data_IF_578028465388
#
_entry.id   IF_578028465388
#
_cell.length_a   1.000
_cell.length_b   1.000
_cell.length_c   1.000
_cell.angle_alpha   90.00
_cell.angle_beta   90.00
_cell.angle_gamma   90.00
#
_symmetry.space_group_name_H-M   'P 1'
#
loop_
_entity.id
_entity.type
_entity.pdbx_description
1 polymer ?
#
# COMPACT_ATOMS: atom_id res chain seq x y z
N UNK A 1 -49.09 -14.30 -14.94
CA UNK A 1 -47.54 -14.08 -15.99
C UNK A 1 -47.26 -12.95 -16.11
N UNK A 2 -46.66 -12.07 -15.77
CA UNK A 2 -46.16 -10.99 -16.04
C UNK A 2 -45.47 -10.64 -15.14
N UNK A 3 -43.97 -10.29 -14.44
CA UNK A 3 -43.42 -9.33 -13.69
C UNK A 3 -41.98 -10.13 -13.29
N UNK A 4 -41.53 -10.82 -13.98
CA UNK A 4 -40.11 -11.43 -14.35
C UNK A 4 -39.40 -10.67 -14.76
N UNK A 5 -39.69 -9.60 -15.41
CA UNK A 5 -39.02 -8.49 -16.71
C UNK A 5 -38.21 -7.91 -16.12
N UNK A 6 -38.66 -7.10 -15.34
CA UNK A 6 -37.80 -6.14 -14.25
C UNK A 6 -36.33 -6.11 -14.18
N UNK A 7 -36.72 -7.77 -12.96
CA UNK A 7 -35.34 -7.75 -12.76
C UNK A 7 -34.20 -7.93 -13.20
N UNK A 8 -34.62 -8.46 -14.85
CA UNK A 8 -33.35 -8.85 -15.73
C UNK A 8 -32.63 -7.17 -15.82
N UNK A 9 -33.21 -6.39 -16.61
CA UNK A 9 -32.66 -5.02 -16.39
C UNK A 9 -32.09 -4.22 -15.73
N UNK A 10 -32.35 -4.59 -14.22
CA UNK A 10 -31.94 -4.25 -13.09
C UNK A 10 -30.82 -4.38 -12.54
N UNK A 11 -30.82 -5.81 -12.89
CA UNK A 11 -29.29 -6.14 -12.31
C UNK A 11 -28.56 -6.34 -13.70
N UNK A 12 -28.72 -6.20 -14.81
CA UNK A 12 -28.23 -5.76 -15.78
C UNK A 12 -27.49 -4.56 -16.05
N UNK A 13 -28.15 -3.22 -15.67
CA UNK A 13 -27.60 -1.76 -15.18
C UNK A 13 -26.18 -1.91 -13.88
N UNK A 14 -27.15 -2.93 -12.99
CA UNK A 14 -25.71 -2.58 -11.72
C UNK A 14 -24.48 -3.53 -12.41
N UNK A 15 -24.87 -4.32 -13.42
CA UNK A 15 -23.44 -4.98 -14.05
C UNK A 15 -22.61 -4.01 -14.70
N UNK A 16 -23.48 -3.26 -16.06
CA UNK A 16 -23.16 -2.34 -17.08
C UNK A 16 -21.82 -1.08 -15.76
N UNK A 17 -22.94 -0.73 -14.79
CA UNK A 17 -22.01 0.19 -13.71
C UNK A 17 -20.87 -0.24 -13.28
N UNK A 18 -20.57 -1.10 -13.29
CA UNK A 18 -19.30 -1.78 -12.65
C UNK A 18 -18.09 -2.25 -13.54
N UNK A 19 -18.28 -1.84 -14.87
CA UNK A 19 -18.00 -1.68 -16.02
C UNK A 19 -17.28 -0.38 -16.08
N UNK A 20 -17.88 0.63 -16.10
CA UNK A 20 -17.38 1.71 -16.59
C UNK A 20 -16.87 2.00 -15.02
N UNK A 21 -16.45 1.81 -14.05
CA UNK A 21 -15.62 2.44 -13.06
C UNK A 21 -14.05 1.62 -13.42
N UNK A 22 -14.27 0.26 -14.12
CA UNK A 22 -12.95 -0.24 -14.46
C UNK A 22 -12.45 0.88 -15.82
N UNK A 23 -12.79 1.51 -16.80
CA UNK A 23 -12.25 2.10 -17.97
C UNK A 23 -11.76 3.43 -17.55
N UNK A 24 -12.12 4.28 -16.78
CA UNK A 24 -11.53 6.02 -16.09
C UNK A 24 -10.26 5.79 -16.17
N UNK A 25 -9.65 4.82 -15.86
CA UNK A 25 -7.81 4.89 -15.39
C UNK A 25 -7.26 4.89 -16.85
N UNK A 26 -7.84 4.90 -17.65
CA UNK A 26 -6.51 4.98 -19.51
C UNK A 26 -7.35 6.16 -20.28
N UNK A 27 -7.11 7.49 -19.78
CA UNK A 27 -6.69 8.41 -20.79
C UNK A 27 -6.47 10.07 -19.70
N UNK A 28 -5.57 10.29 -19.65
CA UNK A 28 -4.76 11.47 -19.86
C UNK A 28 -3.29 11.69 -19.92
N UNK A 29 -2.41 11.29 -21.03
CA UNK A 29 -1.38 11.29 -21.54
C UNK A 29 -1.34 13.30 -22.45
N UNK A 30 -0.39 13.94 -20.82
CA UNK A 30 -0.61 15.07 -21.83
C UNK A 30 1.50 14.99 -21.34
N UNK A 31 2.21 15.27 -22.63
CA UNK A 31 3.59 15.58 -22.99
C UNK A 31 3.28 17.02 -21.38
N UNK A 32 5.38 16.71 -21.40
CA UNK A 32 5.92 17.83 -21.71
C UNK A 32 7.55 17.14 -21.84
N UNK A 33 7.90 17.09 -23.05
CA UNK A 33 9.45 17.45 -23.48
C UNK A 33 10.05 18.54 -22.62
N UNK A 34 11.25 18.54 -21.77
CA UNK A 34 12.09 19.80 -21.97
C UNK A 34 13.70 19.29 -22.23
N UNK A 35 14.72 19.63 -22.91
CA UNK A 35 15.62 19.40 -23.37
C UNK A 35 16.72 19.85 -22.25
N UNK A 36 17.93 18.94 -22.18
CA UNK A 36 19.13 19.07 -21.64
C UNK A 36 19.94 20.63 -21.76
N UNK A 37 20.16 20.77 -21.08
CA UNK A 37 21.31 22.22 -21.20
C UNK A 37 22.49 21.64 -20.07
N UNK A 38 23.59 21.39 -20.13
CA UNK A 38 24.70 21.04 -19.81
C UNK A 38 25.65 22.39 -20.00
N UNK A 39 25.76 23.48 -18.95
CA UNK A 39 26.87 24.11 -18.81
C UNK A 39 27.34 24.12 -17.36
N UNK A 40 28.45 24.36 -17.20
CA UNK A 40 29.86 24.41 -16.57
C UNK A 40 29.53 25.61 -15.63
N UNK A 41 29.96 25.30 -14.38
CA UNK A 41 31.09 25.96 -13.14
C UNK A 41 31.01 27.17 -13.20
N UNK A 42 31.25 27.97 -12.27
CA UNK A 42 32.16 28.45 -11.65
C UNK A 42 32.23 29.20 -10.12
N UNK A 43 33.07 28.59 -9.39
CA UNK A 43 32.82 28.87 -7.62
C UNK A 43 33.05 30.08 -7.76
N UNK A 44 32.32 30.48 -6.23
CA UNK A 44 32.80 31.46 -5.42
C UNK A 44 31.33 31.64 -4.59
N UNK A 45 31.09 31.12 -3.36
CA UNK A 45 30.33 31.64 -1.95
C UNK A 45 31.01 31.19 -0.81
N UNK A 46 31.66 31.14 -0.55
CA UNK A 46 32.41 31.06 1.17
C UNK A 46 31.39 32.02 1.82
N UNK A 47 30.03 31.58 2.19
CA UNK A 47 29.67 32.32 3.45
C UNK A 47 28.23 31.67 4.08
N UNK A 48 28.40 31.29 5.25
CA UNK A 48 27.07 30.02 5.76
C UNK A 48 27.03 29.01 5.49
N UNK A 49 27.41 28.05 5.54
CA UNK A 49 27.03 26.42 5.78
C UNK A 49 26.58 26.12 7.11
N UNK A 50 24.87 26.97 6.92
CA UNK A 50 23.91 26.34 7.08
C UNK A 50 24.01 24.87 6.85
N UNK A 51 24.02 23.55 8.14
CA UNK A 51 23.82 22.08 7.62
C UNK A 51 23.24 22.10 7.06
N UNK A 52 23.57 21.87 5.65
CA UNK A 52 22.68 21.16 4.43
C UNK A 52 22.39 19.24 4.53
N UNK A 53 21.81 18.98 4.93
CA UNK A 53 21.06 17.59 5.18
C UNK A 53 20.73 17.29 3.75
N UNK A 54 21.61 16.45 2.95
CA UNK A 54 21.88 15.79 1.92
C UNK A 54 21.51 13.89 1.96
N UNK A 55 19.86 14.65 2.77
CA UNK A 55 19.15 13.22 2.46
C UNK A 55 18.26 13.17 1.87
N UNK A 56 17.95 12.51 0.69
CA UNK A 56 16.42 12.35 -0.30
C UNK A 56 15.45 11.61 0.72
N UNK A 57 14.46 12.85 0.92
CA UNK A 57 13.28 12.46 1.78
C UNK A 57 12.43 11.26 1.11
N UNK A 58 12.22 11.47 -0.15
CA UNK A 58 11.41 10.08 -1.32
C UNK A 58 11.67 8.85 -0.88
N UNK A 59 13.39 8.86 -0.95
CA UNK A 59 13.28 7.43 -0.92
C UNK A 59 13.93 7.19 0.54
N UNK A 60 14.24 7.97 1.54
CA UNK A 60 14.18 7.60 3.16
C UNK A 60 12.34 7.19 3.51
N UNK A 61 11.51 7.55 2.62
CA UNK A 61 9.92 6.82 2.62
C UNK A 61 10.04 5.81 2.60
N UNK A 62 10.26 5.66 0.92
CA UNK A 62 10.81 4.29 0.23
C UNK A 62 11.55 3.41 1.18
N UNK A 63 12.63 3.45 1.78
CA UNK A 63 13.04 2.59 3.02
C UNK A 63 12.54 2.47 4.34
N UNK A 64 11.84 3.75 4.50
CA UNK A 64 10.97 2.93 5.59
C UNK A 64 9.55 1.99 5.45
N UNK A 65 8.96 2.45 4.31
CA UNK A 65 7.71 1.46 4.00
C UNK A 65 7.94 0.32 3.79
N UNK A 66 9.30 -0.43 3.04
CA UNK A 66 9.88 -1.46 2.81
C UNK A 66 10.33 -1.87 4.22
N UNK A 67 10.76 -1.31 5.52
CA UNK A 67 10.64 -1.78 6.85
C UNK A 67 9.68 -2.30 7.47
N UNK A 68 8.79 -1.35 7.15
CA UNK A 68 7.62 -1.12 7.60
C UNK A 68 6.30 -2.62 7.30
N UNK A 69 6.27 -3.06 5.44
CA UNK A 69 5.83 -3.73 4.98
C UNK A 69 6.41 -5.03 5.36
N UNK A 70 7.95 -5.01 5.16
CA UNK A 70 8.85 -6.31 4.99
C UNK A 70 9.39 -6.91 6.26
N UNK A 71 9.97 -6.32 7.59
CA UNK A 71 10.75 -6.40 8.54
C UNK A 71 9.91 -6.20 9.61
N UNK A 72 8.99 -5.43 9.81
CA UNK A 72 8.01 -5.02 11.14
C UNK A 72 7.34 -6.28 11.63
N UNK A 73 6.57 -6.63 10.49
CA UNK A 73 5.48 -8.21 11.01
C UNK A 73 6.44 -9.08 11.85
N UNK A 74 7.67 -9.12 11.41
CA UNK A 74 8.64 -10.51 11.88
C UNK A 74 9.28 -10.28 13.17
N UNK A 75 9.89 -8.61 13.66
CA UNK A 75 9.82 -8.15 14.59
C UNK A 75 8.84 -8.21 15.74
N UNK A 76 7.42 -7.80 15.39
CA UNK A 76 6.27 -8.44 15.72
C UNK A 76 6.30 -9.49 16.46
N UNK A 77 6.20 -10.48 15.48
CA UNK A 77 5.86 -11.91 15.58
C UNK A 77 6.95 -12.37 16.93
N UNK A 78 8.33 -12.14 16.56
CA UNK A 78 9.32 -12.66 17.37
C UNK A 78 9.46 -11.69 18.67
N UNK A 79 8.77 -10.68 18.70
CA UNK A 79 8.58 -9.72 20.11
C UNK A 79 10.07 -9.44 20.50
N UNK A 80 10.53 -9.14 19.11
CA UNK A 80 12.38 -8.46 19.16
C UNK A 80 12.23 -7.02 19.53
N UNK A 81 12.91 -6.38 20.29
CA UNK A 81 13.23 -5.17 20.65
C UNK A 81 14.73 -4.69 19.85
N UNK A 82 14.29 -3.67 19.04
CA UNK A 82 15.60 -3.47 17.89
C UNK A 82 16.61 -2.69 19.09
N UNK A 83 17.60 -2.63 19.20
CA UNK A 83 19.11 -1.89 19.51
C UNK A 83 18.88 -0.71 19.48
N UNK A 84 18.82 0.46 20.03
CA UNK A 84 18.95 1.96 19.09
C UNK A 84 19.87 1.99 18.62
N UNK A 85 21.13 1.39 19.08
CA UNK A 85 22.24 1.46 18.12
C UNK A 85 21.95 0.99 16.70
N UNK A 86 20.91 0.54 16.67
CA UNK A 86 20.62 -0.19 14.96
C UNK A 86 20.04 1.12 14.30
N UNK A 87 20.89 1.23 12.89
CA UNK A 87 20.27 1.96 12.00
C UNK A 87 19.13 1.89 11.59
N UNK A 88 18.40 0.86 11.36
CA UNK A 88 16.56 0.17 11.25
C UNK A 88 16.05 1.16 12.21
N UNK A 89 16.55 1.36 13.00
CA UNK A 89 15.62 1.74 14.16
C UNK A 89 14.61 3.06 14.14
N UNK A 90 13.37 2.84 14.61
CA UNK A 90 12.22 3.85 14.02
C UNK A 90 13.02 5.03 14.66
N UNK A 91 13.02 4.92 15.87
CA UNK A 91 13.64 6.75 17.00
C UNK A 91 15.08 7.25 15.78
N UNK A 92 15.97 6.26 15.12
CA UNK A 92 16.90 6.91 14.35
C UNK A 92 16.92 7.45 13.21
N UNK A 93 15.05 7.19 12.17
CA UNK A 93 15.00 7.99 10.93
C UNK A 93 15.12 9.42 10.31
N UNK A 94 16.00 10.28 10.54
CA UNK A 94 16.01 11.78 10.20
C UNK A 94 14.58 12.01 10.06
N UNK A 95 14.30 11.24 9.01
CA UNK A 95 12.46 12.08 8.62
C UNK A 95 11.45 12.00 9.46
N UNK A 96 11.70 10.79 10.10
CA UNK A 96 10.33 9.85 10.86
C UNK A 96 9.41 10.88 11.93
N UNK A 97 9.85 11.87 12.43
CA UNK A 97 9.00 12.94 13.26
C UNK A 97 7.91 13.18 11.91
N UNK A 98 8.97 14.35 11.03
CA UNK A 98 8.28 15.07 9.87
C UNK A 98 7.04 13.71 8.96
N UNK A 99 7.19 12.77 8.60
CA UNK A 99 6.26 11.97 8.45
C UNK A 99 5.24 11.70 9.44
N UNK A 100 5.36 11.07 10.60
CA UNK A 100 4.29 10.79 11.22
C UNK A 100 3.22 12.51 11.56
N UNK A 101 3.92 13.75 10.84
CA UNK A 101 3.16 14.59 11.41
C UNK A 101 2.54 15.40 9.51
N UNK A 102 2.21 14.34 9.14
CA UNK A 102 1.52 14.48 7.37
C UNK A 102 0.59 14.21 8.13
N UNK A 103 -0.46 14.93 7.40
CA UNK A 103 -1.95 14.66 7.68
C UNK A 103 -2.80 15.06 6.55
N UNK A 104 -3.35 13.91 5.57
CA UNK A 104 -4.35 13.55 4.52
C UNK A 104 -5.22 13.50 4.82
N UNK A 105 -6.20 14.80 4.55
CA UNK A 105 -7.68 15.13 4.80
C UNK A 105 -8.49 14.83 4.05
N UNK A 106 -7.88 14.84 2.69
CA UNK A 106 -8.90 14.65 1.59
C UNK A 106 -7.88 14.34 0.06
N UNK A 107 -8.10 14.02 -0.70
CA UNK A 107 -7.39 13.63 -2.25
C UNK A 107 -6.70 14.82 -2.39
N UNK A 108 -7.05 15.99 -2.61
CA UNK A 108 -5.88 16.84 -2.89
C UNK A 108 -5.41 18.01 -1.80
N UNK A 109 -5.61 17.58 -0.31
CA UNK A 109 -5.22 18.21 0.89
C UNK A 109 -4.58 17.53 1.21
N UNK A 110 -3.78 18.08 1.81
CA UNK A 110 -2.39 17.92 2.45
C UNK A 110 -2.07 18.61 3.84
N UNK A 111 -2.36 18.96 5.08
CA UNK A 111 -1.84 19.16 6.34
C UNK A 111 -0.51 19.22 6.98
N UNK A 112 -0.17 20.18 7.49
CA UNK A 112 0.98 20.13 8.01
C UNK A 112 0.68 20.01 9.69
N UNK A 113 1.16 18.87 10.35
CA UNK A 113 0.63 18.42 11.35
C UNK A 113 1.24 19.60 12.64
N UNK A 114 2.47 20.27 12.47
CA UNK A 114 2.85 21.33 13.42
C UNK A 114 2.18 22.72 12.99
N UNK A 115 1.95 23.31 12.47
CA UNK A 115 1.43 24.89 11.71
C UNK A 115 0.43 24.82 11.13
N UNK A 116 -0.46 23.23 11.18
CA UNK A 116 -1.98 23.06 10.52
C UNK A 116 -1.83 24.33 9.49
N UNK A 117 -1.31 24.34 8.21
CA UNK A 117 -1.46 24.69 7.53
C UNK A 117 -1.66 23.90 5.90
N UNK A 118 -2.31 23.65 5.02
CA UNK A 118 -2.90 22.86 4.00
C UNK A 118 -2.46 23.20 2.70
N UNK A 119 -2.21 22.09 1.83
CA UNK A 119 -1.45 21.93 0.69
C UNK A 119 -2.01 21.24 -0.11
N UNK A 120 -1.83 21.39 -1.44
CA UNK A 120 -2.92 20.88 -2.52
C UNK A 120 -2.05 19.76 -2.31
N UNK A 121 -0.79 18.92 -2.65
CA UNK A 121 0.06 17.64 -2.49
C UNK A 121 1.16 17.75 -1.93
N UNK A 122 1.35 16.51 -1.76
CA UNK A 122 2.46 16.12 -0.36
C UNK A 122 3.49 16.51 -1.17
N UNK A 123 3.90 16.81 -1.84
CA UNK A 123 5.48 18.04 -2.23
C UNK A 123 5.64 19.32 -2.00
N UNK A 124 4.23 19.84 -1.82
CA UNK A 124 4.46 21.19 -1.39
C UNK A 124 4.41 20.80 -0.02
N UNK A 125 3.80 20.24 0.65
CA UNK A 125 4.24 19.57 2.18
C UNK A 125 5.34 19.51 3.03
N UNK A 126 5.80 18.40 2.02
CA UNK A 126 7.66 18.44 1.83
C UNK A 126 8.48 19.45 1.87
N UNK A 127 8.74 20.21 0.75
CA UNK A 127 9.26 21.82 0.55
C UNK A 127 8.87 22.57 1.57
N UNK A 128 7.49 22.69 2.24
CA UNK A 128 7.07 23.47 3.48
C UNK A 128 8.00 23.04 4.36
N UNK A 129 8.50 22.00 4.74
CA UNK A 129 9.03 21.06 5.92
C UNK A 129 10.45 21.69 6.06
N UNK A 130 10.71 21.38 4.92
CA UNK A 130 12.34 21.72 4.35
C UNK A 130 12.60 23.43 4.62
N UNK A 131 11.57 23.83 4.34
CA UNK A 131 12.26 25.41 4.62
C UNK A 131 11.81 26.20 5.41
N UNK A 132 10.66 25.20 6.83
CA UNK A 132 9.95 26.25 7.81
C UNK A 132 10.41 25.08 9.12
N UNK A 133 10.03 23.78 8.77
CA UNK A 133 10.25 22.59 9.91
C UNK A 133 11.49 22.03 9.72
N UNK A 134 13.19 22.50 9.46
CA UNK A 134 14.27 22.35 9.38
C UNK A 134 15.12 21.88 10.40
N UNK A 135 14.59 23.30 11.57
CA UNK A 135 14.69 22.68 12.51
C UNK A 135 14.61 21.59 14.06
N UNK A 136 13.35 21.40 13.58
CA UNK A 136 12.60 20.25 14.22
C UNK A 136 13.63 18.85 13.48
N UNK A 137 14.56 18.96 12.76
CA UNK A 137 15.23 17.80 12.69
C UNK A 137 16.68 17.22 13.39
N UNK A 138 16.45 16.20 13.77
CA UNK A 138 17.48 15.77 15.21
C UNK A 138 18.59 15.41 13.82
N UNK A 139 19.71 15.84 13.03
CA UNK A 139 20.19 15.75 12.68
C UNK A 139 21.90 15.51 12.91
N UNK A 140 22.09 15.46 14.60
CA UNK A 140 23.17 15.05 15.15
C UNK A 140 22.69 13.38 15.96
N UNK A 141 21.92 12.83 15.94
CA UNK A 141 21.53 11.49 16.73
C UNK A 141 20.94 10.50 15.47
N UNK A 142 20.11 11.33 14.59
CA UNK A 142 19.35 10.69 13.36
C UNK A 142 20.25 10.38 12.07
N UNK A 143 19.64 9.19 11.68
CA UNK A 143 20.91 8.91 10.46
C UNK A 143 19.73 8.88 9.44
N UNK A 144 20.19 9.25 8.20
CA UNK A 144 19.56 9.05 6.62
C UNK A 144 18.95 7.53 6.52
N UNK A 145 17.73 6.91 6.23
CA UNK A 145 17.08 5.91 5.97
C UNK A 145 17.39 5.94 4.62
N UNK A 146 17.88 7.44 3.28
CA UNK A 146 17.97 6.74 1.60
C UNK A 146 19.40 6.16 1.22
N UNK A 147 20.58 6.32 2.57
CA UNK A 147 21.73 5.51 2.62
C UNK A 147 21.77 3.71 2.53
N UNK A 148 20.78 3.85 2.81
CA UNK A 148 20.11 1.98 3.39
C UNK A 148 19.39 1.69 1.86
N UNK A 149 19.35 2.86 1.06
CA UNK A 149 18.11 1.76 -0.35
C UNK A 149 18.46 1.15 -0.86
N UNK A 150 20.30 1.45 -1.05
CA UNK A 150 21.37 0.09 -1.63
C UNK A 150 20.98 -1.09 -1.28
N UNK A 151 21.44 -0.97 0.19
CA UNK A 151 20.43 -2.42 0.58
C UNK A 151 19.32 -3.16 0.82
N UNK A 152 18.51 -2.25 0.84
CA UNK A 152 16.69 -2.74 1.06
C UNK A 152 15.84 -2.49 -0.44
N UNK A 153 16.51 -2.06 -1.49
CA UNK A 153 16.10 -2.24 -2.75
C UNK A 153 14.67 -1.12 -3.42
N UNK A 154 14.68 0.21 -2.36
CA UNK A 154 14.31 1.15 -2.25
C UNK A 154 13.65 1.39 -3.62
N UNK A 155 14.17 1.00 -4.80
CA UNK A 155 13.85 1.50 -6.48
C UNK A 155 12.98 0.46 -7.05
N UNK A 156 12.79 -0.79 -6.07
CA UNK A 156 11.99 -1.75 -6.28
C UNK A 156 10.76 -1.07 -5.64
N UNK A 157 10.40 -0.50 -5.05
CA UNK A 157 9.01 0.15 -4.55
C UNK A 157 8.50 1.75 -5.15
N UNK A 158 9.71 2.04 -5.47
CA UNK A 158 9.15 3.76 -5.80
C UNK A 158 9.04 3.43 -7.10
N UNK A 159 8.53 2.72 -8.01
CA UNK A 159 7.33 2.73 -9.55
C UNK A 159 8.58 4.01 -10.53
N UNK A 160 10.09 3.57 -10.13
CA UNK A 160 11.28 4.17 -10.93
C UNK A 160 11.11 2.93 -11.68
N UNK A 161 10.29 3.26 -13.34
CA UNK A 161 10.75 3.05 -14.61
C UNK A 161 11.98 1.87 -14.43
N UNK A 162 12.14 0.84 -14.03
CA UNK A 162 13.59 0.30 -14.09
C UNK A 162 13.96 0.09 -15.50
N UNK A 163 14.26 1.08 -16.11
CA UNK A 163 15.37 1.08 -17.42
C UNK A 163 16.17 0.16 -16.77
N UNK A 164 16.33 -1.20 -17.85
CA UNK A 164 16.84 -2.49 -17.49
C UNK A 164 18.33 -1.85 -17.58
N UNK A 165 18.63 -1.55 -16.99
CA UNK A 165 20.32 -0.90 -16.63
C UNK A 165 21.10 -2.27 -16.71
N UNK A 166 22.02 -2.40 -17.20
CA UNK A 166 23.07 -3.22 -16.99
C UNK A 166 23.92 -4.08 -15.65
N UNK A 167 23.28 -4.99 -15.14
CA UNK A 167 23.59 -5.06 -13.46
C UNK A 167 25.27 -4.50 -13.25
N UNK A 168 25.58 -3.82 -12.40
CA UNK A 168 26.64 -3.68 -11.97
C UNK A 168 27.60 -4.73 -10.71
N UNK A 169 28.06 -5.32 -11.23
CA UNK A 169 28.69 -6.60 -10.58
C UNK A 169 29.56 -5.70 -8.72
N UNK A 170 30.07 -4.55 -9.02
CA UNK A 170 30.35 -3.89 -7.68
C UNK A 170 29.53 -3.25 -7.24
N UNK A 171 28.18 -2.56 -7.57
CA UNK A 171 27.53 -2.23 -6.50
C UNK A 171 26.48 -3.62 -6.12
N UNK A 172 26.32 -4.58 -6.70
CA UNK A 172 25.42 -5.44 -6.24
C UNK A 172 26.39 -5.93 -5.14
N UNK A 173 27.92 -6.43 -5.29
CA UNK A 173 28.58 -6.37 -3.83
C UNK A 173 29.12 -5.81 -2.98
N UNK A 174 29.00 -4.23 -3.46
CA UNK A 174 28.83 -3.34 -2.06
C UNK A 174 27.27 -3.50 -1.67
N UNK A 175 26.30 -3.30 -1.83
CA UNK A 175 24.96 -3.37 -1.72
C UNK A 175 24.62 -4.73 -0.82
N UNK A 176 25.31 -5.89 -1.04
CA UNK A 176 25.39 -7.10 -0.53
C UNK A 176 26.15 -6.85 0.81
N UNK A 177 27.24 -6.16 1.18
CA UNK A 177 28.40 -6.27 2.36
C UNK A 177 27.73 -5.09 3.05
N UNK A 178 27.32 -4.15 2.60
CA UNK A 178 26.17 -3.23 3.64
C UNK A 178 24.54 -3.77 3.80
N UNK A 179 24.01 -4.60 3.23
CA UNK A 179 23.15 -5.47 3.92
C UNK A 179 23.56 -6.50 5.08
N UNK A 180 24.38 -7.07 4.92
CA UNK A 180 25.15 -8.40 5.85
C UNK A 180 25.65 -7.51 7.35
N UNK A 181 26.66 -6.41 6.38
CA UNK A 181 26.57 -5.45 8.10
C UNK A 181 25.38 -4.97 8.99
N UNK A 182 24.07 -4.32 8.08
CA UNK A 182 22.72 -4.39 9.06
C UNK A 182 22.55 -5.25 9.42
N UNK A 183 22.07 -6.80 8.99
CA UNK A 183 21.64 -7.62 9.36
C UNK A 183 22.83 -7.91 10.76
N UNK A 184 24.19 -7.94 11.04
CA UNK A 184 24.48 -8.76 12.23
C UNK A 184 24.63 -7.18 13.16
N UNK A 185 24.75 -6.09 12.83
CA UNK A 185 24.24 -5.31 13.77
C UNK A 185 23.20 -4.70 14.62
N UNK A 186 21.84 -4.69 13.61
CA UNK A 186 20.57 -5.09 14.25
C UNK A 186 20.38 -6.49 14.68
N UNK A 187 20.71 -6.96 14.40
CA UNK A 187 20.21 -8.84 14.54
C UNK A 187 21.41 -9.53 15.20
N UNK A 188 22.18 -9.31 16.21
CA UNK A 188 23.76 -10.29 16.58
C UNK A 188 23.12 -11.21 16.82
N UNK A 189 23.95 -12.58 16.51
CA UNK A 189 23.57 -14.14 16.60
C UNK A 189 23.15 -14.10 18.16
N UNK A 190 24.14 -13.33 18.80
CA UNK A 190 24.78 -13.81 20.02
C UNK A 190 24.13 -13.61 21.12
N UNK A 191 22.71 -13.08 21.01
CA UNK A 191 21.44 -11.90 21.64
C UNK A 191 20.60 -12.94 21.93
N UNK A 192 20.38 -13.71 21.23
CA UNK A 192 19.75 -14.96 22.02
C UNK A 192 18.67 -15.56 19.88
N UNK A 193 17.82 -16.34 20.49
CA UNK A 193 17.13 -17.31 19.33
C UNK A 193 16.41 -16.55 18.78
N UNK A 194 16.19 -15.55 18.48
CA UNK A 194 14.84 -14.37 18.02
C UNK A 194 16.00 -13.73 17.20
N UNK A 195 17.01 -13.21 18.07
CA UNK A 195 17.86 -12.22 17.24
C UNK A 195 18.69 -13.13 15.97
N UNK A 196 18.56 -14.39 16.32
CA UNK A 196 19.61 -15.33 15.17
C UNK A 196 18.20 -15.85 14.15
N UNK A 197 16.97 -15.85 14.48
CA UNK A 197 15.84 -16.09 13.33
C UNK A 197 15.73 -15.17 12.15
N UNK A 198 15.87 -13.65 13.09
CA UNK A 198 15.62 -12.18 12.68
C UNK A 198 16.95 -12.02 11.11
N UNK A 199 18.46 -12.74 11.84
CA UNK A 199 19.20 -12.51 11.34
C UNK A 199 19.04 -13.41 9.95
N UNK A 200 18.68 -14.73 9.86
CA UNK A 200 18.85 -15.43 8.98
C UNK A 200 17.49 -14.78 8.15
N UNK A 201 16.44 -14.51 8.68
CA UNK A 201 15.33 -13.83 7.76
C UNK A 201 15.69 -12.65 6.70
N UNK A 202 16.34 -11.93 7.33
CA UNK A 202 16.78 -10.34 7.47
C UNK A 202 17.89 -10.62 6.23
N UNK A 203 18.61 -11.65 5.83
CA UNK A 203 19.68 -12.27 4.89
C UNK A 203 18.82 -12.50 3.73
N UNK A 204 18.25 -13.77 4.03
CA UNK A 204 17.49 -13.93 2.89
C UNK A 204 16.26 -13.04 2.12
N UNK A 205 15.49 -12.00 3.16
CA UNK A 205 14.77 -11.02 2.35
C UNK A 205 15.43 -10.36 1.73
N UNK A 206 16.13 -9.56 1.94
CA UNK A 206 16.54 -8.74 1.40
C UNK A 206 18.49 -8.64 0.82
N UNK A 207 19.53 -9.52 1.39
CA UNK A 207 20.73 -9.69 1.17
C UNK A 207 20.88 -10.45 -0.15
N UNK A 208 20.29 -11.68 -0.05
CA UNK A 208 20.19 -12.85 -1.07
C UNK A 208 19.85 -12.25 -2.62
N UNK A 209 19.09 -11.23 -2.58
CA UNK A 209 18.89 -11.04 -3.89
C UNK A 209 19.98 -9.26 -4.42
N UNK A 210 20.87 -9.19 -3.84
CA UNK A 210 22.03 -8.44 -4.44
C UNK A 210 23.36 -9.52 -5.17
N UNK A 211 22.94 -9.50 -6.49
CA UNK A 211 23.24 -10.77 -7.38
C UNK A 211 23.18 -9.80 -8.70
N UNK A 212 23.81 -9.97 -9.63
CA UNK A 212 23.57 -10.17 -11.14
C UNK A 212 22.96 -11.25 -11.55
N UNK A 213 22.90 -12.33 -11.22
CA UNK A 213 21.58 -13.37 -11.40
C UNK A 213 20.34 -12.96 -11.88
N UNK A 214 19.63 -13.24 -13.17
CA UNK A 214 18.46 -12.67 -13.53
C UNK A 214 17.83 -13.68 -12.95
N UNK A 215 17.44 -14.38 -11.65
CA UNK A 215 16.62 -15.62 -11.59
C UNK A 215 16.43 -15.24 -9.88
N UNK A 216 16.61 -14.28 -9.15
CA UNK A 216 16.44 -14.16 -7.54
C UNK A 216 15.00 -13.03 -7.62
N UNK A 217 14.15 -12.85 -6.56
CA UNK A 217 13.18 -12.56 -6.38
C UNK A 217 13.36 -11.63 -5.28
N UNK A 218 12.91 -10.36 -4.98
CA UNK A 218 12.67 -9.43 -4.07
C UNK A 218 11.85 -9.82 -3.17
N UNK A 219 12.06 -9.70 -2.45
CA UNK A 219 11.12 -10.03 -0.94
C UNK A 219 10.51 -11.62 -0.95
N UNK A 220 11.36 -12.52 -1.37
CA UNK A 220 10.50 -13.92 -1.36
C UNK A 220 9.65 -14.59 -0.45
N UNK A 221 9.50 -13.69 0.62
CA UNK A 221 8.65 -14.27 1.82
C UNK A 221 7.59 -13.12 1.21
N UNK A 222 7.44 -12.11 0.68
CA UNK A 222 6.28 -10.97 0.97
C UNK A 222 6.17 -9.93 1.61
N UNK A 223 5.54 -9.09 1.90
CA UNK A 223 4.97 -8.20 2.55
C UNK A 223 3.90 -8.42 3.38
N UNK A 224 3.50 -7.56 4.41
CA UNK A 224 2.44 -7.28 4.84
C UNK A 224 1.11 -7.60 3.84
N UNK A 225 0.40 -8.85 4.37
CA UNK A 225 -1.22 -8.03 3.10
C UNK A 225 -1.80 -7.50 3.71
N UNK A 226 -1.70 -6.07 3.29
CA UNK A 226 -3.18 -5.30 3.24
C UNK A 226 -4.33 -5.93 2.98
N UNK A 227 -5.08 -6.29 3.97
CA UNK A 227 -6.75 -6.49 3.72
C UNK A 227 -6.76 -5.81 2.81
N UNK A 228 -7.31 -6.09 1.28
CA UNK A 228 -7.91 -4.64 0.62
C UNK A 228 -9.46 -3.89 1.30
N UNK A 229 -9.26 -3.27 1.92
CA UNK A 229 -10.63 -2.38 2.23
C UNK A 229 -12.30 -2.81 1.28
N UNK A 230 -11.54 -2.99 -0.23
CA UNK A 230 -12.48 -3.49 -0.77
C UNK A 230 -13.01 -4.53 -1.17
N UNK A 231 -12.02 -5.73 -0.36
CA UNK A 231 -11.99 -6.49 -0.06
C UNK A 231 -13.43 -7.08 1.10
N UNK A 232 -12.57 -6.23 2.38
CA UNK A 232 -13.62 -6.30 2.91
C UNK A 232 -15.25 -5.60 2.94
N UNK A 233 -15.49 -4.52 2.24
CA UNK A 233 -16.26 -3.99 1.93
C UNK A 233 -17.23 -5.00 1.16
N UNK A 234 -16.76 -5.89 -0.14
CA UNK A 234 -17.40 -6.76 -0.78
C UNK A 234 -18.13 -7.45 0.25
N UNK A 235 -16.90 -8.55 0.94
CA UNK A 235 -17.47 -9.34 1.96
C UNK A 235 -18.32 -9.05 2.76
N UNK A 236 -18.58 -7.95 2.90
CA UNK A 236 -19.93 -7.36 4.09
C UNK A 236 -20.91 -7.17 3.48
N UNK A 237 -20.94 -6.55 2.07
CA UNK A 237 -21.83 -6.81 1.27
C UNK A 237 -22.43 -7.68 1.11
N UNK A 238 -21.60 -8.91 0.71
CA UNK A 238 -22.01 -10.18 0.20
C UNK A 238 -22.96 -10.67 1.19
N UNK A 239 -23.00 -10.51 2.81
CA UNK A 239 -22.91 -11.21 3.77
C UNK A 239 -24.31 -10.61 4.13
N UNK A 240 -25.01 -9.24 3.99
CA UNK A 240 -26.36 -8.63 3.87
C UNK A 240 -27.15 -8.60 2.75
N UNK A 241 -26.38 -9.07 1.65
CA UNK A 241 -27.69 -8.93 -0.05
C UNK A 241 -27.77 -10.74 0.23
N UNK A 242 -27.44 -11.33 0.61
CA UNK A 242 -27.32 -13.20 0.60
C UNK A 242 -28.62 -13.52 1.48
N UNK A 243 -29.12 -13.24 2.50
CA UNK A 243 -30.02 -13.27 3.25
C UNK A 243 -30.92 -12.78 2.99
N UNK A 244 -30.88 -11.38 2.48
CA UNK A 244 -32.34 -10.66 1.77
C UNK A 244 -32.69 -11.22 0.58
N UNK A 245 -31.95 -11.79 -0.60
CA UNK A 245 -31.95 -12.67 -1.78
C UNK A 245 -33.31 -13.60 -1.13
N UNK A 246 -32.91 -14.54 -0.21
CA UNK A 246 -33.34 -15.66 0.51
C UNK A 246 -34.40 -15.60 0.82
N UNK A 247 -34.99 -14.27 1.37
CA UNK A 247 -35.88 -13.80 2.34
C UNK A 247 -36.88 -13.43 0.95
N UNK A 248 -36.81 -12.85 0.09
CA UNK A 248 -37.24 -12.59 -1.13
C UNK A 248 -37.94 -13.87 -2.06
N UNK A 249 -36.99 -14.65 -1.91
CA UNK A 249 -37.59 -16.16 -3.05
C UNK A 249 -38.36 -16.82 -1.96
N UNK A 250 -38.13 -16.77 -0.71
CA UNK A 250 -39.00 -17.63 0.32
C UNK A 250 -40.39 -16.95 0.23
N UNK A 251 -40.36 -15.36 0.70
CA UNK A 251 -41.71 -14.75 0.46
C UNK A 251 -42.52 -15.22 -1.04
N UNK A 252 -41.61 -15.12 -2.22
CA UNK A 252 -42.25 -15.24 -3.45
C UNK A 252 -42.75 -16.78 -3.88
N UNK A 253 -42.45 -17.79 -2.79
CA UNK A 253 -42.60 -19.39 -3.33
C UNK A 253 -43.81 -19.05 -2.01
N UNK A 254 -43.91 -18.92 -1.19
CA UNK A 254 -44.93 -18.68 0.10
C UNK A 254 -46.30 -18.13 -0.85
N UNK A 255 -46.27 -16.71 -1.44
CA UNK A 255 -47.29 -16.61 -2.33
C UNK A 255 -47.43 -17.48 -2.97
N UNK A 256 -46.90 -17.60 -4.36
CA UNK A 256 -47.26 -18.83 -4.85
C UNK A 256 -47.62 -19.97 -5.07
N UNK A 257 -47.71 -20.76 -3.71
CA UNK A 257 -47.91 -21.93 -2.71
C UNK A 257 -49.06 -21.34 -2.39
N UNK A 258 -49.58 -20.12 -1.82
CA UNK A 258 -51.02 -19.52 -1.27
C UNK A 258 -51.97 -19.39 -2.30
N UNK A 259 -51.19 -18.68 -3.71
CA UNK A 259 -52.43 -18.51 -4.50
C UNK A 259 -52.76 -19.83 -4.93
N UNK A 260 -52.10 -21.26 -5.41
CA UNK A 260 -52.72 -22.47 -6.07
C UNK A 260 -53.22 -23.04 -5.24
N UNK A 261 -53.27 -22.66 -3.52
CA UNK A 261 -54.68 -23.09 -2.57
C UNK A 261 -55.81 -22.48 -3.30
N UNK A 262 -56.04 -21.14 -3.50
CA UNK A 262 -57.45 -20.50 -3.41
C UNK A 262 -57.78 -21.06 -4.86
N UNK A 263 -56.91 -21.03 -5.75
CA UNK A 263 -57.89 -21.98 -6.57
C UNK A 263 -58.03 -23.21 -6.79
N UNK A 264 -57.59 -23.79 -6.04
CA UNK A 264 -57.81 -25.40 -5.73
C UNK A 264 -59.64 -25.62 -5.36
N UNK A 265 -60.14 -24.78 -4.41
CA UNK A 265 -61.19 -24.57 -3.59
C UNK A 265 -62.41 -23.82 -4.66
N UNK A 266 -62.37 -24.37 -5.63
CA UNK A 266 -64.00 -24.30 -6.27
C UNK A 266 -64.14 -26.10 -6.86
N UNK A 267 -64.42 -27.10 -6.45
CA UNK A 267 -64.95 -28.15 -6.69
C UNK A 267 -66.26 -27.62 -7.50
N UNK A 268 -66.86 -27.94 -8.06
CA UNK A 268 -68.38 -27.96 -8.59
C UNK A 268 -69.20 -28.93 -7.94
N UNK A 269 -69.96 -28.73 -7.13
CA UNK A 269 -70.87 -29.27 -6.71
C UNK A 269 -72.19 -29.20 -7.02
N UNK A 270 -72.70 -30.59 -7.90
CA UNK A 270 -73.82 -30.90 -8.44
C UNK A 270 -74.51 -30.39 -8.98
N UNK A 271 -74.59 -30.44 -10.46
CA UNK A 271 -76.04 -30.70 -11.47
C UNK A 271 -76.61 -31.35 -10.94
N UNK A 272 -77.78 -31.00 -10.30
CA UNK A 272 -79.05 -31.79 -10.44
C UNK A 272 -79.66 -31.76 -11.68
N UNK A 273 -80.34 -32.80 -11.90
CA UNK A 273 -81.31 -33.08 -12.89
C UNK A 273 -82.99 -32.24 -12.64
N UNK A 274 -83.41 -32.29 -13.38
CA UNK A 274 -85.19 -32.16 -13.34
C UNK A 274 -85.75 -33.14 -13.80
N UNK A 275 -87.01 -33.85 -13.39
CA UNK A 275 -87.71 -34.26 -14.27
C UNK A 275 -89.01 -33.76 -14.97
N UNK A 276 -89.73 -34.02 -15.72
CA UNK A 276 -90.82 -34.50 -16.19
C UNK A 276 -91.15 -32.84 -16.93
#
# INVERSE_FOLDING_TARGET
>A
MKNTSHFIPILFLLLVSLQQIVQVSSFTQRNQEFEESASSRTLEQEHEHAHEVHCSRERSRAAWKIIEEYLMPFLEQEHYEMSSKCRLHPDNDLFRDQEQHKIHLDINEWQCGYCKKSFRAEKFLDQHFDNRHYNLLNVSGSKCLADLCGALHCDVVMDTKSSKTKCNPAAAARNHHLCEGLADSCFPIIQGRSARRLNELFLHQFCHAHTCSRKRKHFPRGGKKQLSVFYLAISILTLMLLPIFYLIVYLHQREMRTGTQDLRRISKVGQKTKPS
#
